data_IF_927954449719
#
_entry.id   IF_927954449719
#
_cell.length_a   1.000
_cell.length_b   1.000
_cell.length_c   1.000
_cell.angle_alpha   90.00
_cell.angle_beta   90.00
_cell.angle_gamma   90.00
#
_symmetry.space_group_name_H-M   'P 1'
#
loop_
_entity.id
_entity.type
_entity.pdbx_description
1 polymer ?
#
# COMPACT_ATOMS: atom_id res chain seq x y z
N UNK A 1 -3.42 17.71 5.02
CA UNK A 1 -2.07 16.88 5.20
C UNK A 1 -2.20 15.92 5.84
N UNK A 2 -2.37 15.88 7.03
CA UNK A 2 -2.59 14.51 8.42
C UNK A 2 -3.56 13.72 7.99
N UNK A 3 -4.55 14.08 6.95
CA UNK A 3 -5.62 13.22 6.82
C UNK A 3 -5.66 12.36 5.81
N UNK A 4 -4.56 12.37 4.86
CA UNK A 4 -4.12 11.52 3.76
C UNK A 4 -3.29 10.12 4.70
N UNK A 5 -2.16 10.45 5.55
CA UNK A 5 -1.94 8.86 6.45
C UNK A 5 -2.59 8.45 7.15
N UNK A 6 -3.56 9.52 7.50
CA UNK A 6 -5.03 8.67 8.24
C UNK A 6 -5.97 7.43 7.62
N UNK A 7 -6.14 8.33 6.27
CA UNK A 7 -6.54 7.46 5.12
C UNK A 7 -5.63 6.28 4.79
N UNK A 8 -4.35 6.13 4.87
CA UNK A 8 -3.37 5.06 4.47
C UNK A 8 -3.76 4.10 5.71
N UNK A 9 -4.08 4.42 6.48
CA UNK A 9 -4.02 3.32 7.84
C UNK A 9 -5.68 3.23 7.77
N UNK A 10 -6.38 3.65 8.01
CA UNK A 10 -7.69 3.42 7.64
C UNK A 10 -8.20 2.19 6.46
N UNK A 11 -7.60 2.33 5.49
CA UNK A 11 -8.00 1.64 4.03
C UNK A 11 -7.55 0.28 4.28
N UNK A 12 -5.77 0.37 4.79
CA UNK A 12 -5.00 -0.77 4.96
C UNK A 12 -5.73 -1.81 6.19
N UNK A 13 -5.72 -0.96 7.13
CA UNK A 13 -6.70 -1.92 8.55
C UNK A 13 -7.74 -2.07 8.59
N UNK A 14 -8.42 -1.96 7.28
CA UNK A 14 -10.27 -2.46 6.94
C UNK A 14 -9.89 -3.33 6.28
N UNK A 15 -9.13 -3.37 5.13
CA UNK A 15 -8.48 -4.47 4.08
C UNK A 15 -8.31 -5.57 4.89
N UNK A 16 -7.54 -5.27 5.89
CA UNK A 16 -6.70 -6.36 6.86
C UNK A 16 -7.59 -7.11 7.32
N UNK A 17 -8.56 -6.30 8.15
CA UNK A 17 -9.84 -6.79 8.76
C UNK A 17 -10.55 -7.87 8.16
N UNK A 18 -10.86 -7.32 6.64
CA UNK A 18 -11.60 -7.82 5.92
C UNK A 18 -10.96 -9.06 5.38
N UNK A 19 -9.45 -9.10 5.38
CA UNK A 19 -8.86 -10.48 5.48
C UNK A 19 -9.29 -11.54 6.64
N UNK A 20 -8.90 -10.95 7.71
CA UNK A 20 -9.69 -12.02 8.87
C UNK A 20 -10.70 -12.67 8.82
N UNK A 21 -11.56 -11.81 8.28
CA UNK A 21 -12.99 -11.99 8.66
C UNK A 21 -13.72 -13.34 7.12
N UNK A 22 -12.81 -12.65 5.90
CA UNK A 22 -13.11 -13.84 4.56
C UNK A 22 -12.47 -15.16 4.57
N UNK A 23 -11.40 -15.24 6.01
CA UNK A 23 -10.82 -16.38 6.18
C UNK A 23 -11.83 -17.58 6.88
N UNK A 24 -12.30 -16.82 7.73
CA UNK A 24 -13.09 -17.53 8.67
C UNK A 24 -14.74 -18.18 7.80
N UNK A 25 -14.84 -17.26 6.85
CA UNK A 25 -16.30 -17.41 6.53
C UNK A 25 -16.38 -18.97 5.13
N UNK A 26 -15.50 -19.42 4.79
CA UNK A 26 -15.04 -20.75 3.76
C UNK A 26 -16.33 -20.80 2.58
N UNK A 27 -16.68 -19.84 1.94
CA UNK A 27 -18.13 -20.00 1.56
C UNK A 27 -17.93 -19.47 0.04
N UNK A 28 -18.32 -19.88 -0.80
CA UNK A 28 -17.70 -19.31 -2.56
C UNK A 28 -17.51 -18.16 -2.93
N UNK A 29 -18.66 -17.63 -3.06
CA UNK A 29 -18.97 -16.09 -3.37
C UNK A 29 -18.48 -15.04 -2.31
N UNK A 30 -18.98 -15.19 -1.39
CA UNK A 30 -18.73 -13.97 -0.24
C UNK A 30 -17.44 -14.32 0.09
N UNK A 31 -16.45 -15.37 -0.08
CA UNK A 31 -15.12 -15.06 0.26
C UNK A 31 -14.37 -14.35 -1.27
N UNK A 32 -14.96 -14.89 -2.38
CA UNK A 32 -14.20 -14.22 -3.46
C UNK A 32 -14.58 -12.66 -3.39
N UNK A 33 -15.79 -12.00 -3.14
CA UNK A 33 -16.32 -10.72 -3.46
C UNK A 33 -15.05 -9.87 -2.20
N UNK A 34 -15.02 -10.28 -1.08
CA UNK A 34 -14.72 -9.62 0.34
C UNK A 34 -13.07 -9.36 0.01
N UNK A 35 -12.15 -10.86 -0.85
CA UNK A 35 -11.09 -10.72 -1.31
C UNK A 35 -10.46 -9.89 -2.10
N UNK A 36 -11.71 -9.57 -3.21
CA UNK A 36 -11.35 -8.56 -4.10
C UNK A 36 -11.33 -6.82 -3.52
N UNK A 37 -12.35 -7.00 -2.44
CA UNK A 37 -12.45 -5.50 -1.66
C UNK A 37 -11.46 -5.69 -0.78
N UNK A 38 -10.60 -6.50 -0.22
CA UNK A 38 -9.29 -6.66 0.36
C UNK A 38 -8.15 -6.34 -0.25
N UNK A 39 -8.55 -6.55 -1.51
CA UNK A 39 -7.19 -6.29 -2.54
C UNK A 39 -6.83 -5.13 -2.87
N UNK A 40 -8.47 -4.90 -3.34
CA UNK A 40 -8.41 -2.89 -3.78
C UNK A 40 -8.37 -2.47 -2.72
N UNK A 41 -8.20 -2.30 -1.40
CA UNK A 41 -8.35 -1.67 -0.35
C UNK A 41 -6.76 -1.41 0.07
N UNK A 42 -6.36 -2.86 -0.17
CA UNK A 42 -4.86 -2.52 0.08
C UNK A 42 -3.77 -1.95 -1.13
N UNK A 43 -4.26 -1.76 -2.39
CA UNK A 43 -3.38 -1.15 -3.42
C UNK A 43 -3.77 0.50 -3.09
N UNK A 44 -5.40 0.08 -3.16
CA UNK A 44 -5.80 1.84 -3.07
C UNK A 44 -5.15 2.54 -1.75
N UNK A 45 -5.05 2.03 -0.88
CA UNK A 45 -4.12 2.66 0.28
C UNK A 45 -2.71 3.20 0.09
N UNK A 46 -1.99 2.29 -1.08
CA UNK A 46 -0.54 3.08 -0.97
C UNK A 46 -0.60 4.33 -1.83
N UNK A 47 -1.44 5.10 -2.53
CA UNK A 47 -2.00 5.84 -3.18
C UNK A 47 -1.62 7.43 -1.77
N UNK A 48 -1.93 6.86 -0.92
CA UNK A 48 -2.18 8.09 0.23
C UNK A 48 -0.62 8.29 0.76
N UNK A 49 0.58 7.47 0.38
CA UNK A 49 1.69 8.11 0.61
C UNK A 49 2.29 9.30 -0.64
N UNK A 50 1.81 8.91 -1.73
CA UNK A 50 2.55 9.62 -2.76
C UNK A 50 0.97 11.08 -2.58
N UNK A 51 -0.19 11.03 -2.26
CA UNK A 51 -0.69 12.51 -2.11
C UNK A 51 0.25 13.04 -0.91
N UNK A 52 0.18 12.73 0.64
CA UNK A 52 0.78 12.61 1.21
C UNK A 52 2.31 14.00 0.84
N UNK A 53 2.93 13.24 0.42
CA UNK A 53 3.97 13.99 -0.33
C UNK A 53 4.14 15.22 -1.27
N UNK A 54 2.67 14.53 -1.95
CA UNK A 54 2.56 15.62 -3.09
C UNK A 54 1.67 17.03 -2.55
N UNK A 55 1.16 16.99 -1.51
CA UNK A 55 0.88 17.85 -0.71
C UNK A 55 1.71 18.88 0.43
N UNK A 56 2.79 18.08 1.04
CA UNK A 56 3.91 18.67 1.33
C UNK A 56 4.93 19.52 0.45
N UNK A 57 5.07 18.65 -0.83
CA UNK A 57 6.01 19.36 -2.09
C UNK A 57 5.07 20.54 -2.46
N UNK A 58 3.53 20.67 -2.16
CA UNK A 58 3.03 22.19 -2.56
C UNK A 58 2.09 23.20 -1.93
N UNK A 59 3.09 23.05 -0.28
CA UNK A 59 2.67 23.54 0.85
C UNK A 59 2.47 25.13 0.16
N UNK A 60 2.64 25.62 -0.13
CA UNK A 60 2.24 27.27 -0.44
C UNK A 60 1.58 27.71 -1.65
N UNK A 61 1.34 26.31 -2.46
CA UNK A 61 0.40 26.69 -3.37
C UNK A 61 -0.87 25.84 -4.04
N UNK A 62 -1.49 26.59 -3.91
CA UNK A 62 -3.35 26.36 -4.24
C UNK A 62 -3.22 24.93 -4.85
N UNK A 63 -3.71 23.85 -4.58
CA UNK A 63 -3.68 22.64 -5.20
C UNK A 63 -4.86 22.29 -5.73
N UNK A 64 -4.38 22.05 -7.10
CA UNK A 64 -5.67 21.97 -8.29
C UNK A 64 -6.86 20.67 -8.15
N UNK A 65 -7.86 20.36 -6.81
CA UNK A 65 -8.81 19.68 -6.94
C UNK A 65 -9.21 18.96 -7.73
N UNK A 66 -9.21 19.30 -9.10
CA UNK A 66 -9.93 18.57 -9.92
C UNK A 66 -8.97 17.64 -10.52
N UNK A 67 -7.73 18.24 -10.85
CA UNK A 67 -6.59 17.26 -11.00
C UNK A 67 -6.38 16.01 -10.35
N UNK A 68 -5.93 16.35 -8.95
CA UNK A 68 -6.29 15.11 -7.46
C UNK A 68 -7.16 13.97 -7.86
N UNK A 69 -8.58 14.78 -7.80
CA UNK A 69 -9.77 14.16 -8.12
C UNK A 69 -9.49 12.83 -9.34
N UNK A 70 -9.29 13.39 -10.42
CA UNK A 70 -9.23 12.68 -11.65
C UNK A 70 -7.90 11.91 -11.57
N UNK A 71 -7.01 11.96 -11.06
CA UNK A 71 -5.72 10.91 -10.58
C UNK A 71 -6.07 9.44 -10.19
N UNK A 72 -6.99 10.14 -8.86
CA UNK A 72 -7.57 9.32 -8.17
C UNK A 72 -8.70 8.74 -8.78
N UNK A 73 -9.31 8.85 -9.62
CA UNK A 73 -10.34 7.96 -10.38
C UNK A 73 -10.06 7.33 -11.46
N UNK A 74 -8.61 8.03 -12.11
CA UNK A 74 -7.60 6.64 -13.35
C UNK A 74 -7.37 5.63 -12.22
N UNK A 75 -6.75 6.09 -10.92
CA UNK A 75 -5.87 5.00 -10.08
C UNK A 75 -6.91 4.14 -9.83
N UNK A 76 -8.33 4.63 -9.57
CA UNK A 76 -9.02 3.39 -9.28
C UNK A 76 -9.91 2.56 -10.07
N UNK A 77 -9.76 3.06 -11.33
CA UNK A 77 -10.36 2.52 -12.46
C UNK A 77 -8.82 1.45 -12.76
N UNK A 78 -7.78 1.72 -12.48
CA UNK A 78 -6.87 0.64 -12.94
C UNK A 78 -6.77 -0.31 -12.17
N UNK A 79 -7.08 -0.32 -10.89
CA UNK A 79 -7.04 -1.41 -10.03
C UNK A 79 -8.38 -2.16 -10.21
N UNK A 80 -8.92 -1.30 -10.39
CA UNK A 80 -10.39 -2.82 -11.06
C UNK A 80 -10.31 -2.95 -12.15
N UNK A 81 -9.58 -2.95 -13.29
CA UNK A 81 -9.52 -3.37 -14.55
C UNK A 81 -7.94 -4.64 -13.78
N UNK A 82 -7.03 -4.05 -13.38
CA UNK A 82 -6.41 -5.24 -12.55
C UNK A 82 -7.02 -6.12 -12.19
N UNK A 83 -7.94 -6.01 -11.06
CA UNK A 83 -9.01 -7.22 -10.18
C UNK A 83 -9.89 -7.80 -11.41
N UNK A 84 -10.17 -7.41 -12.21
CA UNK A 84 -10.82 -7.99 -13.29
C UNK A 84 -10.47 -9.33 -14.33
N UNK A 85 -9.22 -9.77 -14.20
CA UNK A 85 -8.10 -10.03 -14.91
C UNK A 85 -8.27 -11.31 -14.88
N UNK A 86 -8.95 -12.20 -15.93
CA UNK A 86 -9.68 -13.44 -15.58
C UNK A 86 -8.07 -14.42 -15.54
N UNK A 87 -8.34 -15.60 -14.50
CA UNK A 87 -7.38 -16.34 -13.71
C UNK A 87 -6.42 -15.47 -13.16
N UNK A 88 -6.58 -14.15 -12.49
CA UNK A 88 -5.60 -14.05 -11.62
C UNK A 88 -5.17 -14.41 -10.11
N UNK A 89 -6.08 -15.21 -9.72
CA UNK A 89 -6.28 -15.77 -8.81
C UNK A 89 -7.14 -16.61 -8.47
N UNK A 90 -7.01 -17.68 -7.38
CA UNK A 90 -7.94 -19.05 -6.91
C UNK A 90 -8.11 -18.96 -5.29
N UNK A 91 -9.24 -19.06 -5.12
CA UNK A 91 -9.98 -19.48 -3.87
C UNK A 91 -11.04 -20.10 -3.63
N UNK A 92 -10.57 -21.29 -3.35
CA UNK A 92 -11.65 -22.64 -3.30
C UNK A 92 -10.93 -23.68 -2.76
N UNK A 93 -11.46 -24.47 -2.52
CA UNK A 93 -11.53 -26.18 -1.95
C UNK A 93 -10.18 -26.21 -2.31
N UNK A 94 -9.65 -26.47 -3.15
CA UNK A 94 -8.47 -27.04 -3.83
C UNK A 94 -7.76 -26.23 -3.11
N UNK A 95 -7.66 -24.49 -2.87
CA UNK A 95 -6.51 -23.62 -2.60
C UNK A 95 -6.69 -23.67 -0.63
N UNK A 96 -7.37 -24.52 -0.35
CA UNK A 96 -7.56 -24.53 1.78
C UNK A 96 -8.17 -22.96 1.70
N UNK A 97 -8.92 -22.64 0.99
CA UNK A 97 -9.93 -21.56 0.69
C UNK A 97 -9.18 -19.48 1.04
N UNK A 98 -7.11 -20.38 0.90
CA UNK A 98 -6.70 -19.33 0.45
C UNK A 98 -6.33 -18.85 -0.84
N UNK A 99 -6.06 -17.62 -0.74
CA UNK A 99 -5.66 -16.93 -2.10
C UNK A 99 -4.28 -17.62 -2.66
N UNK A 100 -3.84 -17.81 -4.43
CA UNK A 100 -3.54 -18.54 -4.77
C UNK A 100 -3.13 -17.28 -6.06
N UNK A 101 -1.70 -16.47 -6.35
CA UNK A 101 -2.02 -15.50 -7.65
C UNK A 101 -1.12 -16.42 -8.64
N UNK A 102 -1.49 -16.08 -9.63
CA UNK A 102 -1.06 -16.55 -10.80
C UNK A 102 0.12 -15.46 -10.76
N UNK A 103 1.48 -15.94 -11.23
CA UNK A 103 2.57 -15.07 -11.38
C UNK A 103 2.51 -13.83 -12.61
N UNK A 104 1.80 -13.91 -13.45
CA UNK A 104 1.26 -12.54 -14.22
C UNK A 104 0.77 -12.02 -13.79
N UNK A 105 -0.57 -12.22 -12.73
CA UNK A 105 -1.39 -11.22 -11.66
C UNK A 105 -0.24 -10.22 -11.13
N UNK A 106 0.72 -11.28 -10.46
CA UNK A 106 1.84 -10.54 -9.29
C UNK A 106 2.42 -9.33 -10.65
N UNK A 107 3.45 -9.95 -11.66
CA UNK A 107 3.97 -9.10 -12.59
C UNK A 107 3.30 -7.70 -12.60
N UNK A 108 1.87 -8.27 -13.00
CA UNK A 108 1.19 -6.87 -13.35
C UNK A 108 0.95 -5.55 -12.20
N UNK A 109 0.13 -6.77 -10.93
CA UNK A 109 0.50 -5.28 -9.76
C UNK A 109 1.78 -5.27 -9.44
N UNK A 110 2.41 -5.78 -10.13
CA UNK A 110 4.24 -5.32 -9.57
C UNK A 110 4.30 -4.23 -10.21
N UNK A 111 4.22 -3.97 -11.23
CA UNK A 111 4.38 -2.75 -12.44
C UNK A 111 3.40 -1.99 -12.04
N UNK A 112 2.49 -2.15 -11.86
CA UNK A 112 1.55 -1.05 -11.26
C UNK A 112 1.59 -0.48 -10.36
N UNK A 113 2.16 -1.03 -9.12
CA UNK A 113 2.19 -0.17 -7.91
C UNK A 113 4.19 0.37 -8.03
N UNK A 114 4.78 -0.46 -8.52
CA UNK A 114 6.37 0.60 -9.41
C UNK A 114 6.10 1.58 -9.69
N UNK A 115 5.12 1.69 -10.69
CA UNK A 115 5.11 2.88 -11.76
C UNK A 115 4.06 4.37 -11.37
N UNK A 116 2.85 3.47 -10.40
CA UNK A 116 2.12 4.43 -9.82
C UNK A 116 2.17 4.94 -8.13
N UNK A 117 2.87 4.35 -7.80
CA UNK A 117 3.29 4.64 -6.39
C UNK A 117 4.81 4.62 -6.05
N UNK A 118 5.59 4.05 -6.08
CA UNK A 118 6.96 4.05 -5.96
C UNK A 118 7.98 4.99 -6.45
N UNK A 119 7.68 5.12 -7.89
CA UNK A 119 8.11 5.94 -8.63
C UNK A 119 7.78 7.60 -8.15
N UNK A 120 6.50 8.06 -8.34
CA UNK A 120 5.88 9.15 -7.80
C UNK A 120 6.46 9.30 -6.40
N UNK A 121 6.48 8.54 -5.40
CA UNK A 121 6.58 8.75 -4.36
C UNK A 121 8.76 9.28 -4.05
N UNK A 122 8.94 8.10 -4.49
CA UNK A 122 10.47 8.47 -5.25
C UNK A 122 10.77 9.80 -5.82
N UNK A 123 10.14 10.28 -6.82
CA UNK A 123 10.10 11.57 -7.21
C UNK A 123 10.32 13.11 -6.45
N UNK A 124 9.02 12.50 -5.74
CA UNK A 124 8.35 13.67 -4.85
C UNK A 124 9.55 13.91 -3.39
N UNK A 125 9.58 12.72 -2.78
CA UNK A 125 10.56 12.72 -2.28
C UNK A 125 11.68 13.20 -2.03
N UNK A 126 12.91 12.95 -3.75
CA UNK A 126 13.95 14.02 -3.32
C UNK A 126 13.78 14.87 -3.75
N UNK A 127 12.35 15.88 -4.72
CA UNK A 127 12.10 17.15 -4.38
C UNK A 127 12.07 18.20 -3.14
N UNK A 128 11.37 17.15 -2.29
CA UNK A 128 10.84 17.79 -0.89
C UNK A 128 12.48 17.50 0.14
N UNK A 129 13.07 16.28 0.34
CA UNK A 129 14.00 16.76 0.58
C UNK A 129 15.28 17.18 0.24
N UNK A 130 15.80 17.74 -1.14
CA UNK A 130 16.36 19.36 -1.91
C UNK A 130 16.03 20.27 -0.68
N UNK A 131 14.24 20.53 -0.99
CA UNK A 131 14.01 21.79 -0.67
C UNK A 131 13.88 21.87 0.81
N UNK A 132 13.93 21.69 1.52
CA UNK A 132 14.52 21.68 3.16
C UNK A 132 15.93 22.17 3.39
N UNK A 133 16.06 23.36 3.66
CA UNK A 133 17.43 24.08 4.25
C UNK A 133 17.44 23.50 5.80
N UNK A 134 16.51 23.41 6.48
CA UNK A 134 16.79 22.73 8.06
C UNK A 134 16.80 21.22 8.08
N UNK A 135 18.27 20.77 8.58
CA UNK A 135 18.33 19.41 9.25
C UNK A 135 17.32 18.56 9.70
N UNK A 136 16.96 19.01 10.82
CA UNK A 136 15.77 18.63 11.49
C UNK A 136 14.47 17.84 10.45
N UNK A 137 14.09 18.74 9.85
CA UNK A 137 13.51 18.26 8.30
C UNK A 137 13.60 17.61 7.72
N UNK A 138 14.92 17.06 7.20
CA UNK A 138 15.28 16.40 6.59
C UNK A 138 15.66 14.56 6.78
N UNK A 139 15.61 14.49 8.54
CA UNK A 139 15.99 13.64 9.08
C UNK A 139 14.61 12.81 9.41
N UNK A 140 13.63 13.86 9.72
CA UNK A 140 12.25 13.71 9.86
C UNK A 140 11.91 12.96 8.52
N UNK A 141 12.05 13.46 7.45
CA UNK A 141 11.63 13.30 6.18
C UNK A 141 12.37 11.69 5.66
N UNK A 142 13.17 11.26 6.26
CA UNK A 142 14.14 10.07 5.53
C UNK A 142 13.56 9.38 6.84
N UNK A 143 12.76 9.24 7.78
CA UNK A 143 12.13 8.36 9.10
C UNK A 143 10.95 7.62 8.14
N UNK A 144 10.38 9.38 7.70
CA UNK A 144 9.13 8.62 6.70
C UNK A 144 8.98 7.95 5.60
N UNK A 145 10.49 8.17 4.71
CA UNK A 145 10.87 7.15 3.55
C UNK A 145 10.59 6.45 3.80
N UNK A 146 11.50 5.76 5.35
CA UNK A 146 12.22 4.25 5.42
C UNK A 146 10.96 3.30 6.17
N UNK A 147 9.68 4.32 6.61
CA UNK A 147 8.41 3.50 6.73
C UNK A 147 8.10 3.68 5.52
N UNK A 148 7.95 4.15 4.68
CA UNK A 148 7.12 3.99 3.43
C UNK A 148 8.30 2.78 2.59
N UNK A 149 9.44 2.64 2.44
CA UNK A 149 10.04 1.25 2.15
C UNK A 149 9.40 0.09 2.64
N UNK A 150 9.43 0.28 4.57
CA UNK A 150 9.27 -0.85 5.43
C UNK A 150 7.45 -1.33 4.71
N UNK A 151 6.41 -0.60 4.42
CA UNK A 151 5.06 -0.57 4.07
C UNK A 151 5.33 -1.36 2.43
N UNK A 152 5.98 -0.88 1.42
CA UNK A 152 6.39 -1.70 0.22
C UNK A 152 6.65 -2.80 0.30
N UNK A 153 8.00 -3.11 0.96
CA UNK A 153 8.10 -4.56 1.23
C UNK A 153 7.53 -5.79 2.29
N UNK A 154 6.53 -4.90 2.91
CA UNK A 154 6.02 -5.85 3.47
C UNK A 154 4.64 -6.10 2.31
N UNK A 155 3.97 -5.40 1.57
CA UNK A 155 3.11 -5.31 0.80
C UNK A 155 3.47 -6.40 -0.77
N UNK A 156 4.50 -5.98 -1.04
CA UNK A 156 5.33 -6.45 -1.83
C UNK A 156 5.42 -8.57 -1.52
N UNK A 157 6.25 -8.54 -0.27
CA UNK A 157 6.16 -10.12 -0.16
C UNK A 157 4.72 -10.41 0.36
N UNK A 158 3.80 -9.85 0.77
CA UNK A 158 2.00 -10.47 0.88
C UNK A 158 1.72 -10.62 -0.29
N UNK A 159 2.10 -10.18 -1.50
CA UNK A 159 1.81 -10.15 -2.83
C UNK A 159 2.45 -11.95 -3.28
N UNK A 160 4.19 -11.75 -3.15
CA UNK A 160 4.79 -12.78 -3.09
C UNK A 160 4.32 -14.35 -2.26
N UNK A 161 3.64 -14.00 -1.25
CA UNK A 161 3.53 -14.48 -0.62
C UNK A 161 2.21 -15.78 -0.95
N UNK A 162 1.24 -14.44 -1.65
CA UNK A 162 -0.25 -15.17 -2.45
C UNK A 162 0.50 -16.40 -3.63
N UNK A 163 1.73 -15.88 -4.14
CA UNK A 163 1.68 -16.53 -5.29
C UNK A 163 2.94 -17.65 -5.57
N UNK A 164 3.69 -17.40 -4.41
CA UNK A 164 5.18 -18.62 -4.42
C UNK A 164 3.90 -19.95 -3.87
N UNK A 165 3.87 -19.41 -2.87
CA UNK A 165 2.62 -20.91 -1.90
C UNK A 165 3.24 -21.70 -1.61
N UNK A 166 4.98 -21.90 -1.21
CA UNK A 166 5.63 -22.46 -1.02
C UNK A 166 5.54 -22.49 0.65
N UNK A 167 5.63 -23.44 1.56
CA UNK A 167 5.75 -23.82 3.28
C UNK A 167 6.57 -23.14 4.07
N UNK A 168 7.60 -23.12 3.22
CA UNK A 168 8.62 -23.08 4.15
C UNK A 168 8.78 -21.09 4.26
N UNK A 169 8.95 -20.58 2.84
CA UNK A 169 8.97 -19.01 2.56
C UNK A 169 7.57 -17.98 3.30
N UNK A 170 6.48 -19.25 3.20
CA UNK A 170 5.04 -18.59 3.69
C UNK A 170 5.75 -18.76 5.61
N UNK A 171 5.96 -19.57 6.34
CA UNK A 171 6.28 -19.24 7.65
C UNK A 171 7.45 -18.51 7.80
N UNK A 172 8.53 -18.06 7.35
CA UNK A 172 9.30 -17.25 7.36
C UNK A 172 8.39 -15.79 7.05
N UNK A 173 7.83 -15.41 6.09
CA UNK A 173 7.22 -14.36 5.28
C UNK A 173 6.39 -13.97 6.77
N UNK A 174 5.44 -15.05 7.50
CA UNK A 174 4.41 -14.81 8.84
C UNK A 174 5.02 -13.69 9.64
N UNK A 175 6.50 -14.44 10.17
CA UNK A 175 7.18 -13.90 11.42
C UNK A 175 7.82 -12.65 10.78
N UNK A 176 8.26 -12.56 9.61
CA UNK A 176 9.18 -11.52 8.87
C UNK A 176 7.97 -9.94 9.07
N UNK A 177 7.00 -10.17 8.42
CA UNK A 177 6.02 -9.12 8.16
C UNK A 177 5.72 -8.68 9.12
N UNK A 178 5.77 -8.72 10.42
CA UNK A 178 5.26 -8.36 11.91
C UNK A 178 6.57 -7.85 11.98
N UNK A 179 7.87 -8.39 12.20
CA UNK A 179 9.39 -7.20 12.04
C UNK A 179 9.22 -5.84 11.05
N UNK A 180 8.75 -5.99 9.94
CA UNK A 180 8.62 -5.18 8.74
C UNK A 180 7.60 -3.83 9.28
N UNK A 181 6.39 -4.31 9.21
CA UNK A 181 5.02 -3.49 9.44
C UNK A 181 5.01 -2.78 10.52
N UNK A 182 5.48 -3.03 11.85
CA UNK A 182 5.46 -2.68 13.45
C UNK A 182 6.40 -1.40 13.25
N UNK A 183 8.16 -1.44 13.02
CA UNK A 183 8.63 -0.65 12.81
C UNK A 183 8.34 0.42 11.23
N UNK A 184 8.38 0.11 10.14
CA UNK A 184 7.06 0.81 9.71
C UNK A 184 6.37 1.74 9.91
N UNK A 185 5.03 1.50 10.62
CA UNK A 185 4.50 2.08 11.30
C UNK A 185 4.60 3.45 12.03
N UNK A 186 5.86 2.97 12.98
CA UNK A 186 6.80 3.66 14.14
C UNK A 186 7.19 5.15 13.19
N UNK A 187 7.80 4.48 12.04
CA UNK A 187 9.03 5.12 11.53
C UNK A 187 8.00 6.38 10.98
N UNK A 188 6.69 6.52 9.90
CA UNK A 188 5.83 6.54 8.99
C UNK A 188 5.08 8.11 10.47
N UNK A 189 4.94 7.28 11.56
CA UNK A 189 4.46 8.18 12.53
C UNK A 189 5.01 9.28 13.52
N UNK A 190 6.69 8.98 13.56
CA UNK A 190 7.33 9.90 13.91
C UNK A 190 8.19 10.98 12.99
N UNK A 191 8.19 10.23 11.41
CA UNK A 191 8.29 10.88 10.80
C UNK A 191 7.14 12.45 10.49
N UNK A 192 5.77 12.23 10.91
CA UNK A 192 4.91 13.75 10.94
C UNK A 192 4.50 13.92 11.45
N UNK A 193 4.31 12.75 12.94
CA UNK A 193 3.35 13.49 14.39
C UNK A 193 4.47 13.93 14.86
N UNK A 194 5.72 13.95 15.31
CA UNK A 194 6.77 14.60 16.05
C UNK A 194 7.33 16.18 15.33
N UNK A 195 6.45 16.99 14.14
CA UNK A 195 7.23 17.77 13.71
C UNK A 195 6.69 18.92 13.03
N UNK A 196 5.24 19.27 13.02
CA UNK A 196 4.66 19.83 12.36
C UNK A 196 3.94 21.05 13.23
N UNK A 197 3.99 20.62 14.08
CA UNK A 197 3.54 21.56 15.70
C UNK A 197 4.78 22.08 16.51
N UNK A 198 5.33 23.22 16.22
CA UNK A 198 6.76 23.58 16.60
C UNK A 198 7.16 24.69 15.64
#
# INVERSE_FOLDING_TARGET
MTYTISLFYVFISVGLILNIIYDALKTNPIVFILYNITVFLILFGQIFFVLFNFFLYKIDSKIDKKKLITFLIIYTALIIMILLIPSGFKINEETNWRPVWSWDFLIIVYVFMFCFTIIPFLILFIRIYKSFNEKRLKVKLIYFFLGFIGFAIATYGAMLYNTWNEPIFRTIWTYLSLFIIIPSGLLTYYGIAASWKD
#
